data_IF_370576197959
#
_entry.id   IF_370576197959
#
_cell.length_a   1.000
_cell.length_b   1.000
_cell.length_c   1.000
_cell.angle_alpha   90.00
_cell.angle_beta   90.00
_cell.angle_gamma   90.00
#
_symmetry.space_group_name_H-M   'P 1'
#
loop_
_entity.id
_entity.type
_entity.pdbx_description
1 polymer ?
#
# COMPACT_ATOMS: atom_id res chain seq x y z
N UNK A 1 29.75 2.82 -6.17
CA UNK A 1 29.56 2.61 -5.47
C UNK A 1 28.43 1.98 -4.86
N UNK A 2 28.42 0.72 -4.10
CA UNK A 2 27.79 0.23 -3.09
C UNK A 2 26.73 0.81 -2.30
N UNK A 3 25.68 1.03 -1.88
CA UNK A 3 25.08 1.63 -1.32
C UNK A 3 24.83 1.38 0.28
N UNK A 4 25.48 1.98 1.57
CA UNK A 4 25.85 1.17 2.77
C UNK A 4 24.15 0.98 3.16
N UNK A 5 23.92 -0.43 4.22
CA UNK A 5 22.81 -0.34 4.49
C UNK A 5 23.07 -1.04 5.68
N UNK A 6 21.93 -0.74 6.54
CA UNK A 6 21.75 -1.48 7.87
C UNK A 6 20.67 -2.09 8.00
N UNK A 7 20.29 -2.80 8.95
CA UNK A 7 18.81 -3.44 9.65
C UNK A 7 19.54 -3.19 11.23
N UNK A 8 18.41 -2.08 12.13
CA UNK A 8 18.48 -2.32 13.44
C UNK A 8 16.85 -2.71 13.77
N UNK A 9 17.34 -3.10 15.33
CA UNK A 9 16.34 -3.34 15.84
C UNK A 9 15.89 -2.58 17.04
N UNK A 10 14.58 -1.90 17.38
CA UNK A 10 14.37 -0.99 18.36
C UNK A 10 12.88 -1.36 19.10
N UNK A 11 12.53 -1.05 19.76
CA UNK A 11 11.73 -1.75 21.10
C UNK A 11 10.59 -0.43 20.60
N UNK A 12 9.35 -0.88 19.96
CA UNK A 12 7.80 -0.52 19.36
C UNK A 12 7.64 0.54 20.77
N UNK A 13 7.89 0.11 21.90
CA UNK A 13 6.69 1.28 22.48
C UNK A 13 7.94 2.92 22.72
N UNK A 14 9.04 2.57 22.75
CA UNK A 14 9.31 3.99 22.97
C UNK A 14 10.41 3.95 21.64
N UNK A 15 10.28 3.55 20.99
CA UNK A 15 11.31 3.75 19.58
C UNK A 15 12.72 3.83 19.98
N UNK A 16 13.26 3.68 21.07
CA UNK A 16 14.83 3.39 21.07
C UNK A 16 15.31 2.18 20.48
N UNK A 17 16.64 2.47 20.17
CA UNK A 17 17.16 1.30 18.80
C UNK A 17 18.04 0.37 20.40
N UNK A 18 17.87 -0.64 19.96
CA UNK A 18 18.51 -1.90 20.91
C UNK A 18 19.33 -2.07 20.63
N UNK A 19 19.75 -2.56 18.69
CA UNK A 19 20.87 -3.28 18.15
C UNK A 19 21.55 -2.85 17.08
N UNK A 20 22.29 -2.77 16.18
CA UNK A 20 22.47 -3.02 14.53
C UNK A 20 22.81 -4.80 14.64
N UNK A 21 21.84 -5.18 13.57
CA UNK A 21 21.86 -6.42 13.25
C UNK A 21 22.79 -7.02 12.58
N UNK A 22 24.12 -7.40 12.51
CA UNK A 22 24.52 -8.22 11.71
C UNK A 22 24.28 -8.80 10.08
N UNK A 23 23.80 -8.48 9.41
CA UNK A 23 22.54 -9.12 8.44
C UNK A 23 23.72 -9.59 7.14
N UNK A 24 23.44 -10.52 6.78
CA UNK A 24 24.25 -11.08 5.43
C UNK A 24 23.14 -10.74 3.88
N UNK A 25 22.03 -10.14 4.36
CA UNK A 25 21.21 -9.24 3.16
C UNK A 25 20.04 -9.18 4.07
N UNK A 26 19.27 -8.32 2.80
CA UNK A 26 17.88 -7.98 3.01
C UNK A 26 17.07 -7.30 2.66
N UNK A 27 15.94 -7.99 1.86
CA UNK A 27 14.54 -7.93 1.23
C UNK A 27 13.95 -6.97 2.19
N UNK A 28 13.31 -5.79 1.11
CA UNK A 28 11.92 -5.20 1.90
C UNK A 28 11.01 -4.92 0.66
N UNK A 29 9.91 -5.01 0.58
CA UNK A 29 9.06 -4.51 0.13
C UNK A 29 8.18 -3.75 0.86
N UNK A 30 7.55 -1.87 -0.03
CA UNK A 30 6.94 -1.15 0.07
C UNK A 30 5.51 -1.24 -0.94
N UNK A 31 4.73 -1.50 -0.08
CA UNK A 31 3.56 -2.07 -1.35
C UNK A 31 2.37 -1.27 -0.68
N UNK A 32 1.92 -0.59 -2.10
CA UNK A 32 0.72 0.79 -1.62
C UNK A 32 -0.41 0.87 -0.65
N UNK A 33 -1.13 0.96 0.16
CA UNK A 33 -1.95 0.83 1.10
C UNK A 33 -2.07 -0.36 1.86
N UNK A 34 -0.68 -0.93 2.16
CA UNK A 34 -0.65 -2.38 2.67
C UNK A 34 0.65 -2.07 3.74
N UNK A 35 0.96 -2.92 4.12
CA UNK A 35 2.40 -3.09 5.35
C UNK A 35 3.50 -3.47 4.63
N UNK A 36 3.56 -4.30 3.61
CA UNK A 36 4.77 -4.32 2.98
C UNK A 36 5.53 -5.42 4.22
N UNK A 37 6.70 -5.77 3.41
CA UNK A 37 7.03 -6.97 4.17
C UNK A 37 9.13 -6.65 4.53
N UNK A 38 9.67 -7.47 5.67
CA UNK A 38 11.21 -7.46 5.27
C UNK A 38 11.47 -8.69 5.57
N UNK A 39 12.46 -9.68 5.56
CA UNK A 39 13.17 -10.38 5.40
C UNK A 39 15.03 -10.24 5.66
N UNK A 40 15.25 -10.66 6.21
CA UNK A 40 16.38 -10.60 6.71
C UNK A 40 16.98 -11.80 7.60
N UNK A 41 18.42 -12.30 7.80
CA UNK A 41 19.03 -13.06 8.37
C UNK A 41 20.65 -12.56 9.00
N UNK A 42 20.35 -13.02 10.79
CA UNK A 42 21.99 -13.25 11.12
C UNK A 42 22.28 -14.49 11.70
N UNK A 43 23.69 -14.62 11.98
CA UNK A 43 24.26 -15.32 12.90
C UNK A 43 23.21 -15.53 14.17
N UNK A 44 23.23 -16.68 14.56
CA UNK A 44 22.57 -17.23 15.82
C UNK A 44 23.70 -16.83 16.73
N UNK A 45 24.65 -16.59 16.65
CA UNK A 45 25.92 -16.39 17.67
C UNK A 45 25.87 -15.14 17.70
N UNK A 46 25.21 -14.30 16.91
CA UNK A 46 25.55 -13.16 17.43
C UNK A 46 25.22 -12.38 18.69
N UNK A 47 26.02 -11.49 19.84
CA UNK A 47 25.24 -10.92 20.67
C UNK A 47 23.56 -10.27 20.46
N UNK A 48 23.36 -9.59 19.09
CA UNK A 48 22.14 -9.61 19.28
C UNK A 48 21.22 -10.59 19.10
N UNK A 49 21.38 -12.06 18.21
CA UNK A 49 20.21 -12.46 18.63
C UNK A 49 19.87 -13.33 19.99
N UNK A 50 18.94 -12.64 20.73
CA UNK A 50 18.95 -12.81 22.12
C UNK A 50 17.36 -12.19 21.77
N UNK A 51 16.62 -13.33 22.85
CA UNK A 51 15.00 -12.96 23.23
C UNK A 51 14.28 -11.23 23.57
N UNK A 52 15.61 -11.11 24.39
CA UNK A 52 15.04 -9.63 25.20
C UNK A 52 15.29 -8.41 23.92
N UNK A 53 16.01 -8.87 22.83
CA UNK A 53 16.77 -7.68 21.49
C UNK A 53 15.30 -7.95 20.76
N UNK A 54 14.87 -8.97 20.69
CA UNK A 54 14.37 -9.71 19.52
C UNK A 54 13.08 -10.71 19.82
N UNK A 55 12.30 -9.88 20.11
CA UNK A 55 11.18 -10.55 21.06
C UNK A 55 9.62 -9.87 19.91
N UNK A 56 9.53 -11.30 19.46
CA UNK A 56 8.25 -10.89 17.85
C UNK A 56 7.08 -10.24 19.00
N UNK A 57 6.83 -9.22 17.82
CA UNK A 57 5.43 -8.43 17.93
C UNK A 57 5.84 -7.31 19.44
N UNK A 58 7.37 -7.42 19.95
CA UNK A 58 7.64 -5.84 20.42
C UNK A 58 8.70 -5.48 20.41
N UNK A 59 9.41 -5.99 19.06
CA UNK A 59 10.57 -5.10 18.20
C UNK A 59 10.54 -4.70 16.92
N UNK A 60 10.59 -3.91 16.43
CA UNK A 60 10.44 -3.20 15.47
C UNK A 60 11.80 -3.56 14.73
N UNK A 61 11.83 -3.60 13.39
CA UNK A 61 12.98 -3.30 12.72
C UNK A 61 13.31 -2.47 11.98
N UNK A 62 14.10 -1.44 11.34
CA UNK A 62 14.24 -0.71 10.83
C UNK A 62 15.39 -0.47 9.54
N UNK A 63 15.23 -0.45 8.54
CA UNK A 63 16.04 -0.75 7.50
C UNK A 63 17.03 0.76 7.15
N UNK A 64 18.00 0.92 7.17
CA UNK A 64 18.89 2.33 7.03
C UNK A 64 19.60 2.44 6.13
N UNK A 65 19.39 3.15 4.60
CA UNK A 65 20.01 3.13 3.51
C UNK A 65 20.94 4.54 4.04
N UNK A 66 22.07 4.74 3.66
CA UNK A 66 23.00 5.65 3.52
C UNK A 66 22.77 6.49 5.21
N UNK A 67 22.61 6.51 6.30
CA UNK A 67 21.92 7.08 7.34
C UNK A 67 20.81 6.93 7.38
N UNK A 68 19.77 6.87 6.50
CA UNK A 68 18.08 7.32 6.56
C UNK A 68 17.42 6.00 6.21
N UNK A 69 16.58 5.87 7.16
CA UNK A 69 15.35 4.59 7.39
C UNK A 69 14.51 5.20 6.16
N UNK A 70 14.67 3.72 5.54
CA UNK A 70 13.59 3.85 3.74
C UNK A 70 12.94 2.94 4.10
N UNK A 71 12.66 1.97 5.17
CA UNK A 71 11.72 0.75 5.16
C UNK A 71 11.51 0.57 7.19
N UNK A 72 10.22 0.50 7.73
CA UNK A 72 10.32 0.05 8.98
C UNK A 72 9.26 -0.87 9.23
N UNK A 73 9.19 -1.37 10.42
CA UNK A 73 7.99 -2.74 10.66
C UNK A 73 8.17 -3.20 11.81
N UNK A 74 7.12 -4.01 12.16
CA UNK A 74 7.28 -5.00 13.11
C UNK A 74 7.55 -6.57 13.00
N UNK A 75 8.29 -7.33 13.82
CA UNK A 75 8.88 -8.34 13.85
C UNK A 75 7.92 -9.27 14.38
N UNK A 76 7.53 -10.02 13.54
CA UNK A 76 6.48 -11.12 13.57
C UNK A 76 6.61 -12.30 14.01
N UNK A 77 7.85 -12.60 12.89
CA UNK A 77 8.27 -14.18 13.06
C UNK A 77 9.61 -14.15 13.29
N UNK A 78 10.35 -15.21 13.77
CA UNK A 78 11.88 -15.68 13.44
C UNK A 78 11.46 -16.72 13.59
N UNK A 79 12.60 -17.39 12.41
CA UNK A 79 12.88 -19.14 12.57
C UNK A 79 14.48 -19.19 13.10
N UNK A 80 14.76 -20.02 14.11
CA UNK A 80 15.91 -20.26 13.94
C UNK A 80 16.44 -21.68 12.91
N UNK A 81 17.32 -21.65 12.06
CA UNK A 81 18.01 -22.97 11.74
C UNK A 81 19.52 -23.69 11.96
N UNK A 82 19.17 -24.53 13.11
CA UNK A 82 20.33 -24.78 13.94
C UNK A 82 21.80 -25.36 13.15
N UNK A 83 21.12 -25.96 12.17
CA UNK A 83 22.54 -26.49 10.95
C UNK A 83 22.92 -25.40 10.32
N UNK A 84 22.26 -24.61 9.76
CA UNK A 84 22.95 -23.23 9.13
C UNK A 84 23.83 -22.71 9.97
N UNK A 85 23.11 -22.46 11.41
CA UNK A 85 23.72 -21.40 12.12
C UNK A 85 23.03 -20.35 12.26
N UNK A 86 21.45 -20.05 11.34
CA UNK A 86 21.28 -18.39 11.08
C UNK A 86 20.10 -18.60 11.90
N UNK A 87 19.63 -17.56 12.10
CA UNK A 87 18.28 -16.88 12.80
C UNK A 87 17.51 -15.94 11.64
N UNK A 88 16.58 -16.02 10.84
CA UNK A 88 15.73 -15.57 9.87
C UNK A 88 14.74 -14.78 10.45
N UNK A 89 14.65 -13.68 10.71
CA UNK A 89 13.69 -12.60 10.81
C UNK A 89 12.79 -11.83 9.67
N UNK A 90 11.66 -12.21 10.32
CA UNK A 90 10.28 -11.71 9.26
C UNK A 90 9.65 -10.74 9.47
N UNK A 91 9.83 -9.53 8.90
CA UNK A 91 8.92 -8.14 9.49
C UNK A 91 7.74 -8.05 8.44
N UNK A 92 6.66 -7.46 9.04
CA UNK A 92 5.86 -6.45 8.33
C UNK A 92 5.39 -5.20 8.50
N UNK A 93 5.42 -4.16 7.97
CA UNK A 93 5.12 -2.93 7.95
C UNK A 93 4.31 -2.63 9.36
N UNK A 94 4.55 -1.00 9.29
CA UNK A 94 3.51 -0.45 10.75
C UNK A 94 1.94 -0.93 10.00
N UNK A 95 1.90 -0.85 9.53
CA UNK A 95 0.06 -0.66 9.03
C UNK A 95 -0.01 -2.77 9.53
N UNK A 96 0.72 -3.50 9.88
CA UNK A 96 0.64 -4.59 10.31
C UNK A 96 0.10 -4.86 11.85
N UNK A 97 0.36 -3.40 12.59
CA UNK A 97 -0.04 -3.73 13.72
C UNK A 97 -1.33 -3.44 14.03
N UNK A 98 -2.22 -2.72 13.15
CA UNK A 98 -3.68 -2.12 13.42
C UNK A 98 -4.72 -3.10 13.01
N UNK A 99 -3.76 -4.17 12.51
CA UNK A 99 -4.95 -5.54 12.06
C UNK A 99 -5.18 -5.97 13.68
N UNK A 100 -4.42 -5.65 14.64
CA UNK A 100 -4.71 -6.16 15.83
C UNK A 100 -5.08 -5.42 16.68
N UNK A 101 -5.60 -3.89 16.43
CA UNK A 101 -6.73 -3.18 17.26
C UNK A 101 -7.64 -2.85 16.78
N UNK A 102 -9.01 -3.12 17.75
CA UNK A 102 -10.31 -2.99 17.10
C UNK A 102 -10.84 -1.81 17.76
N UNK A 103 -11.97 -1.52 17.23
CA UNK A 103 -12.93 -0.45 18.13
C UNK A 103 -13.78 -0.92 18.78
N UNK A 104 -13.45 -1.43 20.09
CA UNK A 104 -14.45 -1.97 21.15
C UNK A 104 -15.12 -1.22 21.24
N UNK A 105 -15.17 -0.38 21.59
CA UNK A 105 -16.35 1.06 21.75
C UNK A 105 -17.83 1.24 21.15
N UNK A 106 -17.07 0.50 19.69
CA UNK A 106 -17.76 1.32 18.13
C UNK A 106 -17.41 2.52 17.84
N UNK A 107 -17.80 2.95 16.89
CA UNK A 107 -17.57 3.86 16.05
C UNK A 107 -18.53 5.06 15.31
N UNK A 108 -18.68 6.24 15.67
CA UNK A 108 -19.76 7.04 15.31
C UNK A 108 -19.12 8.53 14.71
N UNK A 109 -19.32 8.35 13.45
CA UNK A 109 -18.68 10.09 12.61
C UNK A 109 -19.97 10.27 11.92
N UNK A 110 -20.08 11.29 11.89
CA UNK A 110 -21.42 11.61 11.08
C UNK A 110 -20.84 12.74 10.30
N UNK A 111 -20.28 13.27 8.36
CA UNK A 111 -20.34 13.63 8.40
C UNK A 111 -18.84 14.85 8.73
N UNK A 112 -18.09 13.82 9.30
CA UNK A 112 -17.02 14.29 9.27
C UNK A 112 -15.82 14.21 8.07
N UNK A 113 -14.80 15.40 7.90
CA UNK A 113 -13.29 14.96 7.33
C UNK A 113 -12.58 13.92 7.38
N UNK A 114 -12.47 13.59 6.35
CA UNK A 114 -11.63 11.67 6.36
C UNK A 114 -10.49 11.95 6.76
N UNK A 115 -9.32 13.08 6.57
CA UNK A 115 -8.36 13.09 7.39
C UNK A 115 -8.75 13.51 8.67
N UNK A 116 -9.83 14.27 9.51
CA UNK A 116 -10.25 14.38 10.95
C UNK A 116 -10.34 12.64 11.45
N UNK A 117 -10.48 12.25 10.93
CA UNK A 117 -11.44 10.95 11.16
C UNK A 117 -10.13 9.86 11.56
N UNK A 118 -9.14 9.87 10.49
CA UNK A 118 -7.77 9.51 10.88
C UNK A 118 -7.31 9.96 11.57
N UNK A 119 -7.06 11.12 11.90
CA UNK A 119 -6.36 11.88 12.97
C UNK A 119 -6.74 11.10 14.57
N UNK A 120 -7.76 11.46 14.70
CA UNK A 120 -8.81 10.66 15.37
C UNK A 120 -8.45 9.13 16.38
N UNK A 121 -8.55 8.19 14.58
CA UNK A 121 -8.36 6.73 15.28
C UNK A 121 -6.63 6.81 15.40
N UNK A 122 -5.92 7.24 14.92
CA UNK A 122 -4.65 6.93 15.47
C UNK A 122 -3.82 7.60 16.83
N UNK A 123 -4.92 8.96 16.93
CA UNK A 123 -4.31 9.65 18.23
C UNK A 123 -4.80 8.44 19.24
N UNK A 124 -6.41 8.12 19.25
CA UNK A 124 -6.54 6.53 20.08
C UNK A 124 -5.84 5.34 20.01
N UNK A 125 -5.19 5.01 19.13
CA UNK A 125 -4.36 3.87 18.94
C UNK A 125 -3.24 4.06 19.53
N UNK A 126 -2.59 5.51 20.03
CA UNK A 126 -1.69 5.72 20.46
C UNK A 126 -1.45 6.10 21.41
N UNK A 127 -2.70 6.06 22.17
CA UNK A 127 -3.17 6.24 23.59
C UNK A 127 -3.16 4.66 24.17
N UNK A 128 -3.65 3.95 23.80
CA UNK A 128 -3.98 2.68 24.04
C UNK A 128 -2.58 1.35 23.74
N UNK A 129 -1.47 2.34 24.11
CA UNK A 129 -0.48 1.46 24.17
C UNK A 129 0.02 1.10 22.68
N UNK A 130 -0.36 2.28 21.52
CA UNK A 130 0.02 1.81 20.25
C UNK A 130 1.57 1.92 19.88
N UNK A 131 2.34 2.45 18.71
CA UNK A 131 3.02 2.14 18.30
C UNK A 131 3.87 4.16 18.03
N UNK A 132 3.22 4.66 18.21
CA UNK A 132 3.81 5.96 18.38
C UNK A 132 3.67 6.73 17.07
N UNK A 133 2.61 6.21 16.42
CA UNK A 133 2.22 6.76 15.03
C UNK A 133 2.21 8.33 14.64
N UNK A 134 3.09 8.93 14.25
CA UNK A 134 3.20 10.53 14.08
C UNK A 134 1.85 10.72 12.62
N UNK A 135 1.04 11.48 13.16
CA UNK A 135 -0.27 12.02 12.24
C UNK A 135 -0.09 13.35 12.04
N UNK A 136 0.60 13.44 12.14
CA UNK A 136 0.54 15.62 12.47
C UNK A 136 0.67 15.61 11.18
N UNK A 137 0.96 15.15 9.88
CA UNK A 137 1.17 15.81 8.80
C UNK A 137 -0.15 15.04 8.14
N UNK A 138 -1.36 14.80 8.66
CA UNK A 138 -2.26 14.34 8.27
C UNK A 138 -2.89 15.56 7.54
N UNK A 139 -3.56 15.74 6.12
CA UNK A 139 -4.09 17.17 5.73
C UNK A 139 -5.70 16.85 6.33
N UNK A 140 -6.23 17.62 6.36
CA UNK A 140 -7.69 18.04 6.08
C UNK A 140 -7.97 18.08 4.57
N UNK A 141 -8.67 16.68 4.04
CA UNK A 141 -9.21 16.98 2.68
C UNK A 141 -10.94 17.36 2.17
N UNK A 142 -11.10 18.08 2.93
CA UNK A 142 -12.35 18.51 2.26
C UNK A 142 -13.46 17.51 1.91
N UNK A 143 -13.14 16.42 2.12
CA UNK A 143 -13.96 14.89 2.06
C UNK A 143 -14.64 15.17 3.29
N UNK A 144 -15.99 14.91 2.70
CA UNK A 144 -16.62 14.33 4.34
C UNK A 144 -17.12 13.13 4.33
N UNK A 145 -17.13 12.21 5.23
CA UNK A 145 -17.52 10.62 5.75
C UNK A 145 -17.87 10.37 6.92
N UNK A 146 -19.32 9.39 6.58
CA UNK A 146 -20.43 8.81 7.95
C UNK A 146 -19.22 7.45 7.93
N UNK A 147 -18.96 7.35 9.30
CA UNK A 147 -18.87 5.61 9.45
C UNK A 147 -19.65 5.57 11.03
N UNK A 148 -20.00 4.54 10.96
CA UNK A 148 -20.72 4.09 12.36
C UNK A 148 -20.94 2.86 12.18
N UNK A 149 -19.80 2.15 13.18
CA UNK A 149 -19.84 0.73 13.85
C UNK A 149 -20.21 0.64 15.04
N UNK A 150 -21.34 -1.30 15.34
CA UNK A 150 -21.45 -1.54 17.08
C UNK A 150 -20.21 -1.75 17.61
N UNK A 151 -20.17 -1.78 18.56
CA UNK A 151 -18.85 -2.51 19.17
C UNK A 151 -18.71 -4.20 18.93
N UNK A 152 -20.01 -4.45 18.38
CA UNK A 152 -20.19 -5.82 18.21
C UNK A 152 -19.74 -6.15 16.65
N UNK A 153 -19.76 -5.24 15.66
CA UNK A 153 -18.97 -5.52 14.29
C UNK A 153 -17.21 -5.33 14.57
N UNK A 154 -17.09 -5.26 15.74
CA UNK A 154 -15.33 -5.59 16.01
C UNK A 154 -14.60 -5.40 14.69
N UNK A 155 -14.84 -3.88 14.24
CA UNK A 155 -13.65 -3.37 12.84
C UNK A 155 -12.14 -3.12 13.58
N UNK A 156 -11.66 -3.26 12.64
CA UNK A 156 -10.17 -3.09 12.76
C UNK A 156 -9.71 -1.67 12.64
N UNK A 157 -8.69 -1.29 13.20
CA UNK A 157 -8.54 -0.38 12.80
C UNK A 157 -7.92 -0.33 11.36
N UNK A 158 -7.15 -1.32 11.19
CA UNK A 158 -6.43 -1.48 9.70
C UNK A 158 -7.95 -1.66 8.61
N UNK A 159 -8.72 -2.47 8.59
CA UNK A 159 -10.01 -2.21 7.48
C UNK A 159 -10.88 -1.16 7.21
N UNK A 160 -10.96 -0.90 8.42
CA UNK A 160 -11.24 0.77 8.55
C UNK A 160 -10.74 2.01 7.99
N UNK A 161 -9.30 2.04 7.90
CA UNK A 161 -8.73 2.81 7.37
C UNK A 161 -8.53 2.23 5.65
N UNK A 162 -8.72 1.29 5.93
CA UNK A 162 -8.20 0.23 4.06
C UNK A 162 -9.71 0.91 3.59
N UNK A 163 -10.92 0.49 4.58
CA UNK A 163 -12.34 0.93 3.70
C UNK A 163 -12.43 2.72 3.42
N UNK A 164 -11.51 3.70 4.34
CA UNK A 164 -12.38 4.87 4.33
C UNK A 164 -10.75 5.09 3.26
N UNK A 165 -9.96 5.03 2.62
CA UNK A 165 -8.69 4.98 1.66
C UNK A 165 -9.77 4.48 0.11
N UNK A 166 -10.26 3.01 0.21
CA UNK A 166 -11.18 2.73 -0.94
C UNK A 166 -12.18 3.41 -1.10
N UNK A 167 -12.56 4.60 -0.50
CA UNK A 167 -14.10 4.77 -0.96
C UNK A 167 -13.92 5.62 -2.11
N UNK A 168 -15.06 6.20 -3.02
CA UNK A 168 -14.75 7.57 -3.75
C UNK A 168 -13.97 8.70 -3.58
N UNK A 169 -13.20 8.79 -4.27
CA UNK A 169 -12.63 9.87 -3.68
C UNK A 169 -11.51 9.88 -2.55
N UNK A 170 -11.11 8.64 -1.97
CA UNK A 170 -10.15 8.35 -0.65
C UNK A 170 -9.36 8.86 -1.34
N UNK A 171 -8.03 8.39 -0.77
CA UNK A 171 -6.52 8.77 -0.53
C UNK A 171 -5.80 6.92 -0.56
N UNK A 172 -4.56 7.69 -1.12
CA UNK A 172 -3.15 6.40 -0.57
C UNK A 172 -2.85 6.62 0.47
N UNK A 173 -2.04 6.01 1.13
CA UNK A 173 -1.74 5.69 2.49
C UNK A 173 -0.08 5.00 2.36
N UNK A 174 0.38 5.73 3.20
CA UNK A 174 1.88 4.90 3.68
C UNK A 174 2.83 5.52 5.09
N UNK A 175 3.22 4.27 5.48
CA UNK A 175 3.99 4.39 6.88
C UNK A 175 5.41 5.00 6.38
N UNK A 176 6.24 6.10 7.51
CA UNK A 176 7.69 6.55 6.59
C UNK A 176 8.22 6.16 8.21
N UNK A 177 9.20 5.73 8.05
CA UNK A 177 10.12 5.68 9.19
C UNK A 177 11.23 6.71 9.10
N UNK A 178 10.99 7.42 10.49
CA UNK A 178 12.27 8.54 10.64
C UNK A 178 13.05 8.35 11.98
N UNK A 179 14.13 9.44 12.17
CA UNK A 179 14.71 9.31 13.12
C UNK A 179 13.93 10.31 13.72
N UNK A 180 13.51 10.18 15.26
CA UNK A 180 13.09 11.05 16.11
C UNK A 180 14.35 11.58 16.80
N UNK A 181 15.92 10.84 16.88
CA UNK A 181 17.01 10.82 17.21
C UNK A 181 17.69 10.61 16.55
N UNK A 182 18.73 11.08 15.84
CA UNK A 182 19.47 9.90 14.71
C UNK A 182 19.85 9.10 15.18
N UNK A 183 20.18 7.73 14.57
CA UNK A 183 20.58 6.61 15.26
C UNK A 183 20.41 5.78 16.47
N UNK A 184 19.67 6.57 17.42
CA UNK A 184 18.35 6.51 18.38
C UNK A 184 17.61 6.27 19.11
N UNK A 185 16.70 6.86 18.11
CA UNK A 185 15.49 6.36 18.27
C UNK A 185 14.44 6.92 16.71
N UNK A 186 14.15 5.58 16.23
CA UNK A 186 13.10 5.39 15.90
C UNK A 186 11.57 6.20 15.61
N UNK A 187 11.14 6.60 15.01
CA UNK A 187 9.30 6.67 14.82
C UNK A 187 8.89 6.00 13.50
N UNK A 188 7.35 6.34 13.18
CA UNK A 188 6.96 6.34 12.03
C UNK A 188 5.89 7.17 11.98
N UNK A 189 5.50 7.71 10.72
CA UNK A 189 4.32 8.93 10.28
C UNK A 189 3.48 7.99 9.27
N UNK A 190 2.58 8.06 9.48
CA UNK A 190 1.58 8.48 8.50
C UNK A 190 1.28 9.62 7.66
N UNK A 191 1.35 8.87 6.13
CA UNK A 191 1.47 10.33 5.23
C UNK A 191 0.19 9.64 4.63
N UNK A 192 -0.92 10.29 3.85
CA UNK A 192 -1.84 10.46 3.10
C UNK A 192 -1.04 11.27 1.65
N UNK A 193 -2.01 10.59 0.38
CA UNK A 193 -1.50 11.52 -0.49
C UNK A 193 -3.08 11.23 -1.77
N UNK A 194 -3.25 12.07 -2.45
CA UNK A 194 -4.05 11.63 -3.84
C UNK A 194 -4.47 10.33 -4.34
N UNK A 195 -5.24 9.82 -4.57
CA UNK A 195 -5.33 8.38 -5.34
C UNK A 195 -4.06 8.31 -6.10
N UNK A 196 -4.09 9.00 -7.00
CA UNK A 196 -3.29 8.94 -8.20
C UNK A 196 -2.18 10.35 -7.52
N UNK A 197 -0.84 9.94 -7.33
CA UNK A 197 0.10 10.44 -6.40
C UNK A 197 0.79 11.50 -7.22
N UNK A 198 1.59 11.89 -6.81
CA UNK A 198 2.67 12.72 -7.83
C UNK A 198 3.31 11.76 -9.51
N UNK A 199 2.96 12.90 -10.55
CA UNK A 199 3.63 12.35 -11.56
C UNK A 199 5.00 12.49 -11.15
N UNK A 200 5.96 11.34 -11.64
CA UNK A 200 6.52 11.61 -11.59
C UNK A 200 7.46 11.59 -13.00
N UNK A 201 9.24 12.06 -13.27
CA UNK A 201 9.25 12.31 -14.72
C UNK A 201 9.85 10.83 -15.03
N UNK A 202 10.01 10.17 -14.29
CA UNK A 202 10.89 9.04 -14.69
C UNK A 202 9.98 8.19 -16.10
N UNK A 203 10.87 7.83 -17.22
CA UNK A 203 10.41 7.08 -17.69
C UNK A 203 10.74 5.85 -17.74
N UNK A 204 10.25 4.56 -17.68
CA UNK A 204 10.82 3.20 -17.94
C UNK A 204 10.87 2.61 -19.39
N UNK A 205 12.16 2.62 -19.71
CA UNK A 205 11.92 2.18 -21.15
C UNK A 205 12.84 0.54 -21.46
N UNK A 206 11.92 -0.17 -21.76
CA UNK A 206 12.53 -1.79 -21.58
C UNK A 206 13.70 -1.96 -23.18
N UNK A 207 14.89 -2.22 -21.89
CA UNK A 207 15.98 -2.61 -22.85
C UNK A 207 16.86 -1.22 -22.80
N UNK A 208 16.76 -0.39 -22.19
CA UNK A 208 17.48 0.93 -22.34
C UNK A 208 17.73 1.44 -20.94
N UNK A 209 16.98 1.69 -19.95
CA UNK A 209 17.07 1.87 -18.36
C UNK A 209 16.61 0.65 -17.58
N UNK A 210 15.63 -0.27 -17.83
CA UNK A 210 14.81 -1.11 -17.61
C UNK A 210 14.87 -2.71 -18.05
N UNK A 211 14.42 -3.62 -17.30
CA UNK A 211 14.12 -4.94 -18.12
C UNK A 211 12.48 -4.58 -17.59
N UNK A 212 11.50 -5.38 -18.52
CA UNK A 212 10.35 -5.36 -18.37
C UNK A 212 10.08 -6.73 -18.23
N UNK A 213 9.94 -7.77 -16.91
CA UNK A 213 10.35 -9.24 -17.10
C UNK A 213 9.19 -9.55 -17.21
N UNK A 214 7.73 -8.89 -16.78
CA UNK A 214 6.71 -9.79 -17.24
C UNK A 214 5.37 -8.49 -17.92
N UNK A 215 4.36 -8.60 -18.57
CA UNK A 215 3.24 -7.72 -18.21
C UNK A 215 1.82 -8.68 -18.19
N UNK A 216 1.70 -8.52 -17.49
CA UNK A 216 0.37 -9.78 -17.25
C UNK A 216 -0.96 -8.27 -17.61
N UNK A 217 -2.18 -9.37 -18.03
CA UNK A 217 -3.09 -8.75 -18.29
C UNK A 217 -4.50 -8.99 -17.78
N UNK A 218 -5.08 -8.30 -16.99
CA UNK A 218 -6.25 -8.89 -16.35
C UNK A 218 -7.53 -8.29 -16.86
N UNK A 219 -8.01 -9.34 -17.34
CA UNK A 219 -9.96 -8.95 -17.98
C UNK A 219 -10.90 -9.62 -16.64
N UNK A 220 -10.54 -9.41 -15.97
CA UNK A 220 -11.12 -9.99 -15.26
C UNK A 220 -12.91 -8.61 -14.62
N UNK A 221 -12.10 -7.32 -14.53
CA UNK A 221 -12.83 -6.08 -14.94
C UNK A 221 -13.43 -5.98 -15.79
N UNK A 222 -13.12 -6.78 -16.93
CA UNK A 222 -14.01 -5.98 -18.43
C UNK A 222 -15.77 -5.92 -18.21
N UNK A 223 -16.19 -5.31 -18.68
CA UNK A 223 -17.40 -4.92 -18.72
C UNK A 223 -17.88 -4.51 -20.13
N UNK A 224 -18.81 -5.17 -20.38
CA UNK A 224 -19.80 -4.91 -21.89
C UNK A 224 -21.14 -4.02 -21.36
N UNK A 225 -21.29 -4.41 -20.46
CA UNK A 225 -22.70 -3.57 -19.30
C UNK A 225 -22.21 -3.49 -18.34
N UNK A 226 -22.91 -2.30 -17.03
CA UNK A 226 -22.90 -2.16 -16.04
C UNK A 226 -23.28 -1.49 -15.68
N UNK A 227 -24.54 -2.39 -15.15
CA UNK A 227 -26.23 -1.67 -13.92
C UNK A 227 -25.66 -1.64 -12.73
N UNK A 228 -26.28 -0.47 -12.54
CA UNK A 228 -26.40 0.39 -11.01
C UNK A 228 -27.53 0.26 -10.92
N UNK A 229 -27.46 -0.17 -9.19
CA UNK A 229 -28.51 -0.25 -8.28
C UNK A 229 -28.58 0.44 -7.04
N UNK A 230 -29.02 1.52 -6.54
CA UNK A 230 -29.09 2.62 -5.20
C UNK A 230 -29.96 1.57 -4.61
N UNK A 231 -30.29 2.67 -3.36
CA UNK A 231 -31.09 2.29 -2.16
C UNK A 231 -32.07 2.41 -2.60
N UNK A 232 -33.18 1.12 -2.04
CA UNK A 232 -34.57 1.59 -1.96
C UNK A 232 -35.20 2.13 -0.93
N UNK A 233 -35.89 3.27 -2.03
CA UNK A 233 -36.89 4.42 -1.13
C UNK A 233 -37.95 4.19 -0.04
N UNK A 234 -38.98 4.92 0.88
CA UNK A 234 -39.58 4.33 1.39
C UNK A 234 -40.94 4.09 0.72
N UNK A 235 -40.83 3.73 -0.84
CA UNK A 235 -42.03 3.77 -1.64
C UNK A 235 -41.55 2.32 -2.57
N UNK A 236 -40.66 1.95 -2.06
CA UNK A 236 -39.82 0.56 -2.84
C UNK A 236 -39.54 0.64 -4.18
N UNK A 237 -39.02 2.18 -4.67
CA UNK A 237 -38.68 2.71 -5.85
C UNK A 237 -36.76 2.38 -5.66
N UNK A 238 -36.03 1.86 -6.11
CA UNK A 238 -34.46 2.13 -6.57
C UNK A 238 -34.27 2.72 -7.43
N UNK A 239 -33.46 3.64 -7.50
CA UNK A 239 -32.82 4.85 -8.66
C UNK A 239 -31.91 3.68 -9.10
N UNK A 240 -31.89 3.30 -10.44
CA UNK A 240 -30.88 2.81 -10.96
C UNK A 240 -30.35 3.46 -12.36
N UNK A 241 -29.28 3.00 -12.71
CA UNK A 241 -28.16 3.32 -14.00
C UNK A 241 -27.58 2.53 -15.03
N UNK A 242 -27.81 2.65 -15.82
CA UNK A 242 -26.97 1.70 -16.71
C UNK A 242 -25.87 2.04 -18.03
N UNK A 243 -25.17 1.95 -18.24
CA UNK A 243 -24.27 1.86 -19.15
C UNK A 243 -23.40 1.13 -19.84
N UNK A 244 -22.29 1.20 -21.00
CA UNK A 244 -22.19 0.00 -22.08
C UNK A 244 -21.33 0.64 -22.25
N UNK A 245 -19.85 -0.41 -22.80
CA UNK A 245 -18.87 -0.30 -23.64
C UNK A 245 -18.94 -1.26 -25.06
N UNK A 246 -19.92 -0.39 -26.11
CA UNK A 246 -20.26 -1.41 -27.33
C UNK A 246 -19.05 -2.01 -28.09
N UNK A 247 -18.05 -0.92 -27.90
CA UNK A 247 -16.81 -1.80 -28.74
C UNK A 247 -16.20 -2.88 -28.43
N UNK A 248 -16.51 -3.01 -26.94
CA UNK A 248 -16.18 -4.55 -26.54
C UNK A 248 -16.78 -5.60 -27.35
N UNK A 249 -18.71 -5.55 -27.19
CA UNK A 249 -18.73 -6.68 -28.28
C UNK A 249 -18.93 -7.08 -29.73
N UNK A 250 -17.85 -6.37 -30.16
CA UNK A 250 -17.03 -7.25 -31.62
C UNK A 250 -15.56 -8.24 -30.76
N UNK A 251 -15.37 -7.90 -29.76
CA UNK A 251 -13.83 -8.57 -29.39
C UNK A 251 -14.71 -9.61 -28.25
N UNK A 252 -15.33 -9.58 -27.16
CA UNK A 252 -15.75 -10.72 -26.51
C UNK A 252 -17.10 -10.93 -26.42
N UNK A 253 -17.71 -12.17 -25.75
CA UNK A 253 -19.05 -11.81 -25.41
C UNK A 253 -19.76 -11.04 -24.13
N UNK A 254 -20.97 -11.07 -24.47
CA UNK A 254 -21.56 -9.62 -23.44
C UNK A 254 -20.90 -10.39 -21.57
N UNK A 255 -20.35 -9.42 -21.20
CA UNK A 255 -20.21 -10.22 -19.69
C UNK A 255 -20.85 -8.46 -18.88
N UNK A 256 -21.56 -8.48 -18.27
CA UNK A 256 -22.27 -7.93 -17.39
C UNK A 256 -21.83 -7.46 -16.26
N UNK A 257 -21.50 -6.63 -15.26
CA UNK A 257 -21.50 -6.09 -14.13
C UNK A 257 -22.56 -5.23 -13.49
N UNK A 258 -22.87 -6.22 -12.33
CA UNK A 258 -23.78 -5.57 -11.43
C UNK A 258 -23.14 -5.01 -10.43
N UNK A 259 -23.81 -3.71 -10.08
CA UNK A 259 -23.06 -2.88 -8.73
C UNK A 259 -24.32 -2.53 -8.08
N UNK A 260 -24.25 -2.68 -6.42
CA UNK A 260 -25.56 -2.72 -5.56
C UNK A 260 -24.86 -1.67 -4.93
N UNK A 261 -25.86 -0.65 -4.24
CA UNK A 261 -25.47 0.64 -3.48
C UNK A 261 -26.39 0.74 -2.38
N UNK A 262 -25.94 0.46 -1.41
CA UNK A 262 -27.59 0.39 -0.25
C UNK A 262 -27.29 1.85 0.56
N UNK A 263 -26.70 2.61 0.38
CA UNK A 263 -26.18 3.64 0.94
C UNK A 263 -26.60 5.29 0.07
N UNK A 264 -26.73 4.57 -1.75
CA UNK A 264 -26.89 5.38 -2.86
C UNK A 264 -28.20 5.49 -3.25
N UNK A 265 -29.08 6.65 -3.08
CA UNK A 265 -29.99 7.44 -3.27
C UNK A 265 -30.51 8.45 -4.44
N UNK A 266 -29.74 8.86 -5.18
CA UNK A 266 -29.64 9.46 -6.28
C UNK A 266 -29.01 8.91 -7.65
N UNK A 267 -30.09 8.95 -8.73
CA UNK A 267 -29.34 8.62 -10.25
C UNK A 267 -28.09 9.33 -10.45
N UNK A 268 -27.28 10.55 -9.83
CA UNK A 268 -26.49 11.57 -10.89
C UNK A 268 -24.93 10.32 -9.85
N UNK A 269 -25.33 9.91 -8.85
CA UNK A 269 -24.94 9.18 -7.93
C UNK A 269 -24.15 8.00 -8.83
N UNK A 270 -24.97 7.66 -9.33
CA UNK A 270 -24.82 5.96 -9.51
C UNK A 270 -24.57 5.98 -10.99
N UNK A 271 -24.50 7.13 -11.69
CA UNK A 271 -24.25 7.23 -13.11
C UNK A 271 -23.06 7.73 -12.80
N UNK A 272 -21.87 8.14 -12.13
CA UNK A 272 -20.84 8.56 -11.75
C UNK A 272 -20.04 6.93 -11.42
N UNK A 273 -20.43 5.90 -10.44
CA UNK A 273 -19.96 5.27 -10.08
C UNK A 273 -20.30 4.31 -11.46
N UNK A 274 -21.17 4.08 -12.30
CA UNK A 274 -21.30 3.35 -13.14
C UNK A 274 -20.39 3.19 -14.47
N UNK A 275 -20.38 4.89 -14.95
CA UNK A 275 -19.34 5.03 -16.09
C UNK A 275 -17.95 4.75 -15.29
N UNK A 276 -17.57 5.22 -14.10
CA UNK A 276 -16.23 4.82 -13.48
C UNK A 276 -15.96 3.29 -13.89
N UNK A 277 -16.81 2.30 -13.68
CA UNK A 277 -16.50 0.78 -13.09
C UNK A 277 -16.32 0.37 -15.40
N UNK A 278 -17.12 1.42 -15.90
CA UNK A 278 -17.37 0.71 -17.26
C UNK A 278 -16.30 1.32 -18.07
N UNK A 279 -15.69 2.80 -17.32
CA UNK A 279 -14.17 3.07 -17.84
C UNK A 279 -12.94 1.76 -17.30
N UNK A 280 -13.15 1.60 -16.42
CA UNK A 280 -12.11 0.13 -16.25
C UNK A 280 -11.82 -0.56 -16.70
N UNK A 281 -13.80 -0.91 -16.42
CA UNK A 281 -14.17 -2.54 -18.07
C UNK A 281 -13.77 -2.27 -19.21
N UNK A 282 -13.07 -1.19 -19.62
CA UNK A 282 -13.21 -0.77 -21.62
C UNK A 282 -12.02 -1.51 -22.00
N UNK A 283 -10.76 -2.17 -21.12
CA UNK A 283 -9.65 -2.81 -21.92
C UNK A 283 -8.95 -3.65 -20.49
N UNK A 284 -8.21 -4.75 -20.80
CA UNK A 284 -7.79 -5.77 -19.68
C UNK A 284 -6.35 -4.54 -19.33
N UNK A 285 -6.63 -4.76 -17.92
CA UNK A 285 -6.04 -4.20 -16.83
C UNK A 285 -4.32 -4.78 -17.32
N UNK A 286 -2.99 -3.70 -17.87
CA UNK A 286 -2.22 -4.23 -18.05
C UNK A 286 -1.35 -4.09 -16.68
N UNK A 287 -0.29 -4.81 -15.93
CA UNK A 287 0.09 -5.10 -14.80
C UNK A 287 1.53 -5.20 -15.41
N UNK A 288 2.41 -4.10 -15.94
CA UNK A 288 4.26 -4.31 -15.85
C UNK A 288 4.65 -4.88 -14.75
N UNK A 289 5.66 -5.70 -14.48
CA UNK A 289 6.50 -6.11 -13.87
C UNK A 289 8.36 -5.35 -14.29
N UNK A 290 8.28 -4.57 -13.44
CA UNK A 290 9.71 -3.55 -14.00
C UNK A 290 11.15 -3.91 -12.95
N UNK A 291 12.44 -4.36 -13.45
CA UNK A 291 13.20 -4.10 -12.89
C UNK A 291 14.79 -3.47 -13.33
N UNK A 292 14.42 -1.86 -12.81
CA UNK A 292 15.93 -0.66 -13.72
C UNK A 292 16.91 -1.71 -13.36
N UNK A 293 17.88 -0.74 -14.09
CA UNK A 293 19.08 -1.44 -14.31
C UNK A 293 20.21 -0.52 -13.18
N UNK A 294 20.97 -1.32 -12.50
CA UNK A 294 21.58 -0.59 -11.60
C UNK A 294 22.38 0.71 -11.62
N UNK A 295 21.62 1.21 -10.88
CA UNK A 295 22.07 2.99 -10.66
C UNK A 295 21.84 3.83 -11.36
N UNK A 296 20.56 3.68 -12.40
CA UNK A 296 19.63 4.42 -13.15
C UNK A 296 18.93 5.21 -12.20
N UNK A 297 18.39 4.68 -10.85
CA UNK A 297 16.76 5.07 -10.21
C UNK A 297 17.55 4.79 -9.04
N UNK A 298 17.63 5.78 -8.17
CA UNK A 298 17.51 5.54 -6.71
C UNK A 298 16.27 5.24 -5.90
N UNK A 299 16.18 3.94 -4.89
CA UNK A 299 14.72 3.70 -3.95
C UNK A 299 14.28 5.03 -3.83
N UNK A 300 14.61 5.90 -3.46
CA UNK A 300 14.24 7.21 -2.55
C UNK A 300 13.06 7.87 -3.96
N UNK A 301 13.61 7.46 -5.07
CA UNK A 301 13.28 8.34 -6.12
C UNK A 301 11.44 7.47 -6.71
N UNK A 302 11.32 5.98 -6.52
CA UNK A 302 10.14 5.48 -6.61
C UNK A 302 8.94 4.81 -5.14
N UNK A 303 8.66 5.85 -5.56
CA UNK A 303 7.26 5.99 -4.44
C UNK A 303 6.40 5.18 -4.80
N UNK A 304 5.97 4.30 -3.73
CA UNK A 304 4.47 3.69 -4.21
C UNK A 304 3.38 4.75 -4.39
N UNK A 305 2.55 4.44 -5.09
CA UNK A 305 1.56 5.64 -5.24
C UNK A 305 2.24 6.34 -6.31
N UNK A 306 2.89 6.92 -6.62
CA UNK A 306 3.30 7.55 -7.81
C UNK A 306 2.92 7.29 -9.19
N UNK A 307 2.80 8.26 -9.97
CA UNK A 307 2.80 7.66 -11.34
C UNK A 307 4.07 7.66 -12.41
N UNK A 308 4.22 6.98 -13.18
CA UNK A 308 5.39 6.18 -14.00
C UNK A 308 4.98 6.58 -14.90
N UNK A 309 5.73 6.76 -16.10
CA UNK A 309 5.55 6.38 -17.73
C UNK A 309 6.78 4.77 -17.68
N UNK A 310 5.48 3.81 -18.57
CA UNK A 310 6.27 2.63 -18.83
C UNK A 310 6.17 2.84 -20.60
N UNK A 311 7.29 2.79 -21.59
CA UNK A 311 7.69 2.42 -22.63
C UNK A 311 7.86 0.67 -22.71
N UNK A 312 6.90 0.28 -23.35
CA UNK A 312 7.26 -2.01 -23.72
C UNK A 312 6.86 -1.71 -25.37
N UNK A 313 7.69 -2.08 -26.35
CA UNK A 313 7.76 -2.41 -27.66
C UNK A 313 8.05 -3.79 -28.02
N UNK A 314 7.58 -5.06 -27.59
CA UNK A 314 8.16 -6.46 -27.69
C UNK A 314 7.12 -7.04 -28.02
N UNK A 315 7.12 -7.73 -29.49
CA UNK A 315 6.11 -8.45 -29.94
C UNK A 315 4.91 -8.20 -29.46
N UNK A 316 3.94 -9.25 -29.21
CA UNK A 316 2.64 -8.79 -28.51
C UNK A 316 2.58 -8.10 -27.62
N UNK A 317 3.58 -7.49 -26.98
CA UNK A 317 3.31 -6.62 -25.67
C UNK A 317 3.58 -4.82 -26.58
N UNK A 318 2.95 -4.00 -26.30
CA UNK A 318 2.42 -2.91 -26.89
C UNK A 318 2.13 -1.79 -25.93
N UNK A 319 3.17 -2.27 -24.58
CA UNK A 319 2.75 -1.36 -23.86
C UNK A 319 3.26 0.37 -23.84
N UNK A 320 2.66 1.54 -23.68
CA UNK A 320 3.20 3.05 -23.69
C UNK A 320 1.78 3.76 -22.90
N UNK A 321 2.06 4.22 -21.61
CA UNK A 321 1.76 4.78 -20.82
C UNK A 321 1.70 5.30 -19.51
N UNK A 322 0.83 5.71 -18.87
CA UNK A 322 1.26 5.94 -17.41
C UNK A 322 0.35 5.03 -16.41
N UNK A 323 1.26 4.57 -15.40
CA UNK A 323 1.06 4.02 -14.42
C UNK A 323 1.44 3.90 -13.19
N UNK A 324 0.30 3.34 -12.12
CA UNK A 324 0.78 3.53 -10.62
C UNK A 324 1.90 2.87 -10.02
N UNK A 325 2.82 3.11 -9.36
CA UNK A 325 3.34 2.43 -8.85
C UNK A 325 2.58 1.08 -7.41
N UNK A 326 2.24 0.36 -7.60
CA UNK A 326 1.94 -0.37 -6.49
C UNK A 326 2.99 -1.13 -5.76
N UNK A 327 3.74 -1.21 -6.20
CA UNK A 327 4.81 -2.10 -5.23
C UNK A 327 6.23 -1.89 -5.71
N UNK A 328 7.09 -1.80 -4.70
CA UNK A 328 8.59 -1.35 -4.71
C UNK A 328 9.49 -2.16 -4.00
N UNK A 329 9.73 -3.71 -4.63
CA UNK A 329 10.71 -4.78 -3.77
C UNK A 329 12.43 -4.12 -4.02
N UNK A 330 13.12 -4.12 -3.21
CA UNK A 330 14.34 -3.89 -2.96
C UNK A 330 15.35 -4.88 -2.10
N UNK A 331 15.96 -5.91 -3.07
CA UNK A 331 16.96 -6.84 -2.60
C UNK A 331 18.25 -6.45 -2.46
N UNK A 332 18.88 -6.43 -1.43
CA UNK A 332 20.00 -6.17 -1.32
C UNK A 332 20.99 -7.29 -0.86
N UNK A 333 21.94 -7.65 -1.39
CA UNK A 333 22.94 -8.86 -1.26
C UNK A 333 24.16 -8.78 0.00
N UNK A 334 24.54 -9.90 -0.32
CA UNK A 334 25.82 -9.90 1.03
C UNK A 334 27.24 -8.62 0.59
N UNK A 335 27.29 -8.56 -0.90
CA UNK A 335 28.37 -7.38 -1.23
C UNK A 335 27.71 -5.35 -1.05
N UNK A 336 26.12 -5.41 -0.58
CA UNK A 336 25.90 -4.44 -0.53
C UNK A 336 25.14 -3.83 -2.22
N UNK A 337 25.22 -5.01 -2.90
CA UNK A 337 24.54 -4.77 -4.27
C UNK A 337 23.36 -4.50 -3.95
N UNK A 338 22.68 -3.46 -4.65
CA UNK A 338 20.37 -3.33 -4.89
C UNK A 338 20.39 -3.78 -6.26
N UNK A 339 19.28 -4.70 -6.08
CA UNK A 339 18.34 -4.62 -6.91
C UNK A 339 16.66 -4.43 -6.78
N UNK A 340 16.21 -3.70 -7.33
CA UNK A 340 14.63 -3.02 -7.60
C UNK A 340 13.95 -3.73 -8.28
N UNK A 341 12.72 -4.89 -7.70
CA UNK A 341 11.77 -4.93 -8.80
C UNK A 341 10.53 -4.27 -8.28
N UNK A 342 9.51 -3.58 -9.71
CA UNK A 342 8.78 -2.93 -9.68
C UNK A 342 7.79 -3.11 -9.92
N UNK A 343 6.13 -3.56 -9.50
CA UNK A 343 5.05 -3.70 -9.69
C UNK A 343 4.19 -2.28 -10.02
N UNK A 344 3.45 -1.84 -11.12
CA UNK A 344 2.54 -1.09 -11.76
C UNK A 344 1.32 -1.41 -12.22
N UNK A 345 0.90 -0.65 -11.94
CA UNK A 345 -1.02 -1.35 -12.45
C UNK A 345 -1.61 0.44 -13.00
N UNK A 346 -2.19 -0.04 -14.66
CA UNK A 346 -2.55 1.25 -15.01
C UNK A 346 -3.53 2.44 -14.20
N UNK A 347 -3.11 3.57 -14.52
CA UNK A 347 -3.36 4.43 -13.63
C UNK A 347 -5.05 4.65 -13.74
N UNK A 348 -5.56 4.79 -14.80
CA UNK A 348 -7.30 4.50 -14.89
C UNK A 348 -7.80 3.23 -13.78
N UNK A 349 -7.18 2.71 -13.54
CA UNK A 349 -8.08 1.43 -12.46
C UNK A 349 -7.82 2.36 -11.05
N UNK A 350 -6.70 3.18 -11.01
CA UNK A 350 -6.66 4.35 -9.79
C UNK A 350 -7.68 5.25 -9.69
N UNK A 351 -7.88 5.81 -10.77
CA UNK A 351 -9.23 7.24 -10.81
C UNK A 351 -10.43 6.99 -11.11
N UNK A 352 -10.73 5.28 -11.05
CA UNK A 352 -12.15 5.02 -11.44
C UNK A 352 -12.74 3.83 -10.71
N UNK A 353 -11.21 3.28 -10.54
CA UNK A 353 -11.65 1.84 -9.28
C UNK A 353 -12.38 2.49 -8.15
N UNK A 354 -11.69 3.46 -7.61
CA UNK A 354 -12.74 3.68 -5.80
C UNK A 354 -14.02 4.30 -6.23
N UNK A 355 -14.39 3.99 -7.20
CA UNK A 355 -16.00 4.60 -7.43
C UNK A 355 -16.51 3.21 -6.99
N UNK A 356 -16.33 2.13 -6.23
CA UNK A 356 -16.84 1.01 -5.89
C UNK A 356 -18.07 1.18 -4.79
#
# INVERSE_FOLDING_TARGET
>A
MAALYEVMSFNLKTGLVLDSLPITGVSYTDTLNAAGSMTCAIPLTSPAATPDRLFPGGTGLVVVREGKPVWGGILWTLAADLSAGTLTLNASGFHSHYKGKTFVAGESKNEVDQGAILRDWLARTNTNNGIRTDYSKIPNTGRKRTRNWTRFEAMSVSAAIEDLADDAGGFNFRYVPFWEAAGVKVSNRFLISAVTGAKSKNTFEHRINCDVSAVAYDSTSLATNVYAYGAQDAQGAKPTYETSNPDLYERIPAKDVVMTFSDVKTVTTLARKATAAATVGRAPIAMPTVTPYPGVFSPDQLIPGDVQTVRVDHGYVAVFGEFVLTERKVDVDTSGRETMTLALANREVFENGNSG
#
